data_IF_006392157860
#
_entry.id   IF_006392157860
#
_cell.length_a   1.000
_cell.length_b   1.000
_cell.length_c   1.000
_cell.angle_alpha   90.00
_cell.angle_beta   90.00
_cell.angle_gamma   90.00
#
_symmetry.space_group_name_H-M   'P 1'
#
loop_
_entity.id
_entity.type
_entity.pdbx_description
1 polymer ?
#
# COMPACT_ATOMS: atom_id res chain seq x y z
N UNK A 1 -22.44 -34.94 57.63
CA UNK A 1 -21.02 -35.67 57.43
C UNK A 1 -19.93 -34.90 56.55
N UNK A 2 -19.03 -34.52 57.41
CA UNK A 2 -18.09 -33.77 56.75
C UNK A 2 -17.12 -34.52 55.52
N UNK A 3 -17.27 -34.34 54.17
CA UNK A 3 -16.75 -35.16 53.29
C UNK A 3 -15.25 -34.96 53.71
N UNK A 4 -14.34 -35.62 53.85
CA UNK A 4 -13.11 -35.93 54.23
C UNK A 4 -12.25 -35.05 52.68
N UNK A 5 -11.22 -34.63 52.97
CA UNK A 5 -11.09 -34.35 52.08
C UNK A 5 -9.91 -35.42 50.96
N UNK A 6 -9.85 -35.18 49.95
CA UNK A 6 -8.78 -36.40 49.19
C UNK A 6 -7.31 -36.60 49.77
N UNK A 7 -6.92 -38.02 50.31
CA UNK A 7 -5.74 -37.86 50.39
C UNK A 7 -4.53 -37.79 49.17
N UNK A 8 -3.39 -36.56 49.74
CA UNK A 8 -3.10 -36.58 48.27
C UNK A 8 -1.64 -37.17 48.87
N UNK A 9 -1.40 -37.31 47.12
CA UNK A 9 0.12 -38.71 47.62
C UNK A 9 1.20 -37.95 46.38
N UNK A 10 2.71 -37.55 47.21
CA UNK A 10 3.59 -37.12 46.41
C UNK A 10 4.21 -37.95 45.39
N UNK A 11 4.13 -37.15 44.19
CA UNK A 11 5.00 -37.87 42.39
C UNK A 11 5.86 -38.73 42.97
N UNK A 12 6.73 -38.88 43.93
CA UNK A 12 7.89 -39.73 44.48
C UNK A 12 6.68 -40.98 44.99
N UNK A 13 6.03 -40.86 45.61
CA UNK A 13 5.34 -42.20 46.80
C UNK A 13 4.93 -42.87 45.54
N UNK A 14 4.10 -41.69 44.05
CA UNK A 14 3.47 -43.13 43.46
C UNK A 14 4.37 -43.40 42.29
N UNK A 15 5.67 -42.78 42.13
CA UNK A 15 6.60 -43.74 41.46
C UNK A 15 7.32 -45.18 41.97
N UNK A 16 7.29 -45.17 43.48
CA UNK A 16 7.43 -46.19 44.48
C UNK A 16 7.00 -46.98 44.31
N UNK A 17 5.27 -46.90 44.24
CA UNK A 17 4.00 -47.04 44.46
C UNK A 17 3.87 -48.60 43.04
N UNK A 18 4.28 -47.54 41.64
CA UNK A 18 4.70 -48.41 41.04
C UNK A 18 5.60 -49.11 40.59
N UNK A 19 7.05 -48.63 40.89
CA UNK A 19 8.17 -49.70 40.38
C UNK A 19 8.01 -50.65 41.44
N UNK A 20 7.01 -50.94 42.74
CA UNK A 20 6.48 -52.18 43.19
C UNK A 20 6.14 -53.32 41.86
N UNK A 21 5.23 -52.82 41.27
CA UNK A 21 4.17 -53.97 40.46
C UNK A 21 5.64 -54.02 39.07
N UNK A 22 6.31 -52.49 38.31
CA UNK A 22 7.05 -53.27 37.39
C UNK A 22 8.71 -54.03 37.80
N UNK A 23 8.96 -53.21 38.64
CA UNK A 23 10.16 -53.78 39.10
C UNK A 23 10.30 -55.32 40.17
N UNK A 24 9.63 -55.09 41.00
CA UNK A 24 9.84 -56.15 42.06
C UNK A 24 8.44 -57.34 42.04
N UNK A 25 7.80 -56.94 40.67
CA UNK A 25 6.97 -58.20 40.42
C UNK A 25 5.39 -58.17 41.45
N UNK A 26 5.17 -57.33 42.45
CA UNK A 26 4.35 -57.23 43.15
C UNK A 26 2.66 -57.04 41.87
N UNK A 27 1.47 -57.85 42.41
CA UNK A 27 0.45 -57.66 41.96
C UNK A 27 -0.29 -56.53 42.52
N UNK A 28 -0.92 -56.29 41.72
CA UNK A 28 -1.41 -55.07 41.86
C UNK A 28 -2.43 -55.06 43.16
N UNK A 29 -2.76 -56.00 43.23
CA UNK A 29 -3.89 -55.92 44.72
C UNK A 29 -2.85 -55.86 45.85
N UNK A 30 -1.85 -56.59 45.55
CA UNK A 30 -0.77 -56.73 46.50
C UNK A 30 0.09 -55.58 47.45
N UNK A 31 0.34 -54.68 46.04
CA UNK A 31 1.07 -53.84 46.14
C UNK A 31 -0.46 -52.39 47.08
N UNK A 32 -1.16 -52.52 46.59
CA UNK A 32 -2.22 -51.91 46.88
C UNK A 32 -2.46 -52.18 48.64
N UNK A 33 -2.44 -53.18 48.87
CA UNK A 33 -2.69 -53.46 50.11
C UNK A 33 -1.05 -53.41 51.51
N UNK A 34 -0.56 -53.53 50.48
CA UNK A 34 0.55 -52.88 51.38
C UNK A 34 1.18 -51.52 51.62
N UNK A 35 1.01 -50.80 50.19
CA UNK A 35 1.03 -49.06 50.61
C UNK A 35 -0.45 -48.66 51.40
N UNK A 36 -1.68 -49.34 51.56
CA UNK A 36 -2.65 -49.01 52.43
C UNK A 36 -3.43 -48.00 51.27
N UNK A 37 -3.58 -48.84 50.13
CA UNK A 37 -4.24 -47.40 48.92
C UNK A 37 -5.27 -48.67 48.17
N UNK A 38 -6.39 -47.67 47.34
CA UNK A 38 -7.10 -48.84 46.67
C UNK A 38 -6.41 -49.39 45.10
N UNK A 39 -6.64 -49.87 44.76
CA UNK A 39 -6.31 -50.57 43.67
C UNK A 39 -6.64 -49.83 42.97
N UNK A 40 -7.81 -49.21 42.61
CA UNK A 40 -8.52 -48.22 41.33
C UNK A 40 -7.26 -46.81 41.33
N UNK A 41 -6.68 -46.41 42.46
CA UNK A 41 -5.79 -45.52 42.27
C UNK A 41 -4.62 -46.01 41.89
N UNK A 42 -3.94 -47.61 41.83
CA UNK A 42 -2.73 -47.79 41.54
C UNK A 42 -3.12 -47.64 39.89
N UNK A 43 -4.21 -48.39 39.71
CA UNK A 43 -4.47 -48.69 38.18
C UNK A 43 -4.67 -47.32 37.21
N UNK A 44 -4.71 -46.02 37.84
CA UNK A 44 -4.75 -45.55 36.97
C UNK A 44 -3.31 -44.11 37.31
N UNK A 45 -2.55 -44.55 38.58
CA UNK A 45 -1.36 -43.89 38.07
C UNK A 45 -0.32 -44.70 37.74
N UNK A 46 -0.60 -46.38 36.95
CA UNK A 46 0.39 -47.44 36.27
C UNK A 46 -0.32 -46.37 34.85
N UNK A 47 -1.10 -46.21 34.21
CA UNK A 47 -2.08 -45.81 33.36
C UNK A 47 -1.06 -44.67 32.77
N UNK A 48 -0.97 -43.55 33.86
CA UNK A 48 -0.12 -42.62 33.42
C UNK A 48 1.13 -42.74 33.12
N UNK A 49 1.76 -43.32 34.07
CA UNK A 49 3.08 -43.87 34.00
C UNK A 49 3.40 -44.54 32.20
N UNK A 50 2.72 -45.03 31.93
CA UNK A 50 2.98 -46.22 30.91
C UNK A 50 2.15 -45.16 30.07
N UNK A 51 1.56 -43.92 29.61
CA UNK A 51 1.45 -43.18 29.18
C UNK A 51 2.54 -42.20 29.00
N UNK A 52 3.32 -41.96 30.00
CA UNK A 52 4.49 -40.83 30.39
C UNK A 52 5.80 -41.63 29.75
N UNK A 53 5.68 -42.95 29.91
CA UNK A 53 7.30 -43.33 29.14
C UNK A 53 6.71 -44.16 27.72
N UNK A 54 5.68 -43.36 26.91
CA UNK A 54 5.76 -44.20 25.56
C UNK A 54 6.42 -43.25 24.71
N UNK A 55 7.68 -43.83 23.66
CA UNK A 55 8.66 -43.32 22.96
C UNK A 55 8.35 -41.84 22.01
N UNK A 56 6.71 -41.52 22.24
CA UNK A 56 6.57 -40.48 21.41
C UNK A 56 5.20 -39.51 22.39
N UNK A 57 5.50 -40.03 23.63
CA UNK A 57 4.64 -39.08 24.40
C UNK A 57 5.08 -37.66 25.42
N UNK A 58 4.70 -36.54 24.36
CA UNK A 58 4.63 -35.16 25.08
C UNK A 58 5.42 -34.97 26.26
N UNK A 59 6.35 -34.18 26.99
CA UNK A 59 6.08 -34.00 27.87
C UNK A 59 5.11 -33.03 28.37
N UNK A 60 4.90 -33.18 29.57
CA UNK A 60 4.01 -32.16 30.63
C UNK A 60 4.18 -31.03 29.75
N UNK A 61 5.64 -29.96 29.80
CA UNK A 61 5.60 -28.91 29.04
C UNK A 61 5.47 -28.83 27.87
N UNK A 62 6.05 -29.72 26.91
CA UNK A 62 5.26 -29.71 25.02
C UNK A 62 3.83 -29.63 25.49
N UNK A 63 2.62 -30.54 26.11
CA UNK A 63 1.50 -30.73 26.05
C UNK A 63 1.06 -29.01 26.42
N UNK A 64 1.15 -28.28 27.13
CA UNK A 64 1.00 -27.15 27.69
C UNK A 64 1.47 -26.27 26.53
N UNK A 65 2.73 -26.05 25.92
CA UNK A 65 2.83 -25.72 24.53
C UNK A 65 1.66 -25.65 23.27
N UNK A 66 1.83 -26.89 23.22
CA UNK A 66 0.55 -27.42 22.07
C UNK A 66 -0.58 -26.67 22.75
N UNK A 67 -1.10 -26.42 23.66
CA UNK A 67 -2.25 -25.99 23.81
C UNK A 67 -2.38 -24.54 23.93
N UNK A 68 -1.58 -24.00 24.16
CA UNK A 68 -0.85 -22.81 24.18
C UNK A 68 -1.10 -22.19 22.47
N UNK A 69 -0.19 -22.61 21.82
CA UNK A 69 0.11 -22.45 20.23
C UNK A 69 -1.54 -22.81 19.66
N UNK A 70 -2.03 -24.18 20.16
CA UNK A 70 -3.28 -24.21 19.44
C UNK A 70 -4.34 -23.10 19.48
N UNK A 71 -4.98 -22.68 20.78
CA UNK A 71 -5.44 -21.64 20.98
C UNK A 71 -4.90 -20.30 20.47
N UNK A 72 -3.51 -19.64 20.19
CA UNK A 72 -3.28 -18.79 19.48
C UNK A 72 -2.78 -18.79 18.05
N UNK A 73 -2.98 -20.02 17.38
CA UNK A 73 -3.70 -20.10 15.84
C UNK A 73 -5.22 -20.39 15.51
N UNK A 74 -5.52 -20.55 16.45
CA UNK A 74 -7.32 -20.49 16.68
C UNK A 74 -7.67 -18.47 16.44
N UNK A 75 -7.10 -18.07 17.58
CA UNK A 75 -6.88 -16.53 17.73
C UNK A 75 -6.68 -15.84 16.44
N UNK A 76 -5.45 -16.09 16.02
CA UNK A 76 -5.02 -15.69 14.57
C UNK A 76 -5.73 -15.83 13.68
N UNK A 77 -6.14 -17.16 13.19
CA UNK A 77 -7.47 -17.43 12.05
C UNK A 77 -8.77 -16.58 12.63
N UNK A 78 -9.04 -16.06 14.06
CA UNK A 78 -10.46 -15.54 13.68
C UNK A 78 -10.15 -13.83 13.70
N UNK A 79 -9.34 -13.94 13.78
CA UNK A 79 -8.18 -12.27 13.79
C UNK A 79 -8.17 -12.27 12.62
N UNK A 80 -7.56 -12.83 11.25
CA UNK A 80 -7.78 -12.82 10.28
C UNK A 80 -8.80 -13.21 9.31
N UNK A 81 -10.09 -13.51 9.42
CA UNK A 81 -11.28 -13.36 8.98
C UNK A 81 -11.94 -12.06 9.56
N UNK A 82 -11.93 -11.47 10.70
CA UNK A 82 -12.12 -10.21 11.06
C UNK A 82 -12.07 -9.33 9.99
N UNK A 83 -10.73 -9.00 9.70
CA UNK A 83 -10.41 -7.57 8.85
C UNK A 83 -11.37 -7.90 7.29
N UNK A 84 -10.91 -8.75 6.92
CA UNK A 84 -11.96 -9.37 5.49
C UNK A 84 -13.38 -8.82 6.02
N UNK A 85 -13.96 -8.58 6.82
CA UNK A 85 -15.29 -8.02 6.72
C UNK A 85 -15.41 -6.28 7.12
N UNK A 86 -13.98 -6.12 8.27
CA UNK A 86 -14.14 -5.16 8.42
C UNK A 86 -12.49 -3.80 8.15
N UNK A 87 -12.03 -4.59 7.57
CA UNK A 87 -10.39 -3.66 6.95
C UNK A 87 -11.10 -1.91 6.17
N UNK A 88 -12.52 -2.30 5.26
CA UNK A 88 -12.70 -1.13 4.98
C UNK A 88 -13.33 0.01 5.88
N UNK A 89 -13.30 -0.45 7.22
CA UNK A 89 -14.10 0.52 8.34
C UNK A 89 -12.96 1.23 9.29
N UNK A 90 -11.61 0.85 9.21
CA UNK A 90 -10.91 1.25 10.12
C UNK A 90 -10.49 2.55 10.00
N UNK A 91 -10.77 3.47 8.82
CA UNK A 91 -10.69 4.81 8.84
C UNK A 91 -11.97 5.79 9.16
N UNK A 92 -13.19 4.61 9.57
CA UNK A 92 -14.16 5.24 10.08
C UNK A 92 -14.04 5.87 11.22
N UNK A 93 -14.82 6.58 11.51
CA UNK A 93 -15.44 7.40 13.10
C UNK A 93 -15.19 6.10 13.97
N UNK A 94 -15.36 6.37 15.45
CA UNK A 94 -14.76 5.58 16.66
C UNK A 94 -16.42 4.79 16.43
N UNK A 95 -17.73 5.50 16.31
CA UNK A 95 -19.09 5.02 16.16
C UNK A 95 -19.14 4.04 15.21
N UNK A 96 -18.54 4.37 13.87
CA UNK A 96 -19.23 3.26 13.09
C UNK A 96 -18.02 1.58 13.52
N UNK A 97 -17.14 2.00 13.74
CA UNK A 97 -16.06 0.37 14.42
C UNK A 97 -17.16 -0.07 15.75
N UNK A 98 -17.28 1.34 16.66
CA UNK A 98 -18.43 -0.26 17.06
C UNK A 98 -19.67 -0.22 17.20
N UNK A 99 -20.26 0.45 15.67
CA UNK A 99 -21.31 -0.40 15.35
C UNK A 99 -20.79 -1.74 14.42
N UNK A 100 -19.48 -2.34 13.88
CA UNK A 100 -19.92 -3.19 13.55
C UNK A 100 -19.26 -4.50 14.51
N UNK A 101 -18.65 -3.56 15.85
CA UNK A 101 -18.41 -4.83 16.56
C UNK A 101 -19.53 -5.19 17.23
N UNK A 102 -20.55 -4.21 17.57
CA UNK A 102 -22.35 -4.58 18.09
C UNK A 102 -22.54 -5.59 17.07
N UNK A 103 -22.61 -5.31 15.81
CA UNK A 103 -23.15 -6.22 14.51
C UNK A 103 -22.87 -7.96 14.57
N UNK A 104 -21.28 -7.73 14.69
CA UNK A 104 -20.78 -9.24 14.93
C UNK A 104 -20.35 -9.52 16.41
N UNK A 105 -20.73 -9.40 17.49
CA UNK A 105 -20.78 -10.10 18.73
C UNK A 105 -21.02 -11.22 18.83
N UNK A 106 -22.06 -11.66 18.12
CA UNK A 106 -22.96 -13.09 18.17
C UNK A 106 -21.65 -13.98 17.51
N UNK A 107 -20.89 -13.35 16.62
CA UNK A 107 -20.27 -14.29 15.94
C UNK A 107 -18.70 -14.51 16.28
N UNK A 108 -18.53 -13.45 16.91
CA UNK A 108 -16.95 -13.25 17.54
C UNK A 108 -17.00 -12.69 18.84
N UNK A 109 -15.97 -12.98 19.16
CA UNK A 109 -15.58 -12.60 20.90
C UNK A 109 -15.39 -10.42 20.93
N UNK A 110 -16.06 -9.95 21.88
CA UNK A 110 -16.09 -8.46 21.91
C UNK A 110 -14.71 -8.55 22.21
N UNK A 111 -13.45 -9.01 22.97
CA UNK A 111 -12.24 -8.71 23.18
C UNK A 111 -11.67 -8.93 21.71
N UNK A 112 -11.78 -9.87 20.63
CA UNK A 112 -11.17 -9.63 19.50
C UNK A 112 -11.34 -8.91 18.30
N UNK A 113 -13.15 -8.42 18.45
CA UNK A 113 -13.61 -7.33 17.28
C UNK A 113 -13.10 -6.05 17.69
N UNK A 114 -12.92 -5.85 19.13
CA UNK A 114 -12.13 -4.71 19.48
C UNK A 114 -10.61 -4.24 18.73
N UNK A 115 -10.14 -5.51 19.38
CA UNK A 115 -8.50 -5.35 19.04
C UNK A 115 -8.60 -5.05 17.48
N UNK A 116 -8.92 -5.81 16.65
CA UNK A 116 -9.48 -5.88 15.42
C UNK A 116 -9.30 -4.17 14.77
N UNK A 117 -10.63 -4.04 15.24
CA UNK A 117 -11.05 -2.50 14.94
C UNK A 117 -10.28 -1.28 15.78
N UNK A 118 -9.17 -1.66 16.04
CA UNK A 118 -8.26 -0.90 17.31
C UNK A 118 -9.12 0.02 18.07
N UNK A 119 -10.15 0.04 18.95
CA UNK A 119 -11.57 0.27 19.82
C UNK A 119 -10.81 -0.32 21.32
N UNK A 120 -10.60 -0.01 22.01
CA UNK A 120 -10.73 0.12 23.37
C UNK A 120 -12.14 -0.78 23.88
N UNK A 121 -12.16 -1.97 24.85
CA UNK A 121 -13.68 -2.42 24.80
C UNK A 121 -14.17 -1.02 25.94
N UNK A 122 -13.39 -0.22 26.97
CA UNK A 122 -14.22 0.71 27.67
C UNK A 122 -14.70 1.52 26.86
N UNK A 123 -14.31 1.98 25.38
CA UNK A 123 -14.87 2.71 24.23
C UNK A 123 -16.23 2.04 23.90
N UNK A 124 -16.12 0.88 23.57
CA UNK A 124 -17.24 0.22 23.00
C UNK A 124 -18.29 0.71 24.08
N UNK A 125 -18.00 -0.31 25.48
CA UNK A 125 -19.41 -0.34 26.17
C UNK A 125 -19.80 0.97 26.66
N UNK A 126 -19.05 2.22 26.55
CA UNK A 126 -19.30 3.37 27.01
C UNK A 126 -20.11 3.96 25.57
N UNK A 127 -20.13 3.41 24.16
CA UNK A 127 -20.85 3.36 23.24
C UNK A 127 -22.11 3.48 22.97
N UNK A 128 -22.37 1.84 23.71
CA UNK A 128 -23.41 1.08 23.68
C UNK A 128 -24.28 1.92 24.82
N UNK A 129 -24.06 2.29 25.52
CA UNK A 129 -24.99 3.28 26.85
C UNK A 129 -25.87 4.33 25.89
N UNK A 130 -24.67 4.84 24.52
CA UNK A 130 -25.35 5.98 24.42
C UNK A 130 -25.54 6.18 22.55
N UNK A 131 -25.87 5.01 21.69
CA UNK A 131 -25.40 4.80 20.40
C UNK A 131 -25.54 5.61 19.90
N UNK A 132 -24.60 6.20 19.41
CA UNK A 132 -24.99 7.11 17.76
C UNK A 132 -25.48 6.24 16.70
N UNK A 133 -26.44 7.08 16.11
CA UNK A 133 -27.41 6.58 14.51
C UNK A 133 -26.35 6.07 13.70
N UNK A 134 -26.55 4.95 13.24
CA UNK A 134 -25.46 4.21 12.59
C UNK A 134 -25.69 5.30 11.07
N UNK A 135 -24.88 5.53 10.08
CA UNK A 135 -25.04 6.17 9.03
C UNK A 135 -25.49 5.38 7.92
N UNK A 136 -26.52 5.87 7.40
CA UNK A 136 -27.54 4.80 6.17
C UNK A 136 -26.18 4.48 4.74
N UNK A 137 -26.39 3.45 4.64
CA UNK A 137 -26.15 3.10 3.56
C UNK A 137 -25.35 3.15 2.47
N UNK A 138 -25.83 4.44 2.00
CA UNK A 138 -25.53 5.08 1.15
C UNK A 138 -24.35 6.05 1.47
N UNK A 139 -24.36 6.75 2.51
CA UNK A 139 -23.54 7.35 3.04
C UNK A 139 -22.00 6.71 3.47
N UNK A 140 -22.14 4.97 4.23
CA UNK A 140 -21.27 4.46 4.67
C UNK A 140 -20.52 4.10 3.62
N UNK A 141 -21.39 3.63 2.30
CA UNK A 141 -20.38 3.41 0.74
C UNK A 141 -19.37 4.70 0.34
N UNK A 142 -20.02 5.52 0.56
CA UNK A 142 -19.33 7.15 0.32
C UNK A 142 -17.98 7.22 0.65
N UNK A 143 -18.40 6.99 2.03
CA UNK A 143 -16.86 7.14 3.18
C UNK A 143 -15.95 5.51 2.80
N UNK A 144 -16.19 4.82 2.59
CA UNK A 144 -15.02 3.32 2.15
C UNK A 144 -14.93 3.65 0.91
N UNK A 145 -15.50 4.03 -0.27
CA UNK A 145 -15.02 4.78 -1.73
C UNK A 145 -14.07 5.80 -1.18
N UNK A 146 -14.14 6.90 -0.75
CA UNK A 146 -13.52 7.88 -0.35
C UNK A 146 -12.36 7.58 0.31
N UNK A 147 -12.33 6.44 1.47
CA UNK A 147 -10.62 5.93 1.89
C UNK A 147 -10.25 5.24 0.72
N UNK A 148 -10.83 4.29 0.19
CA UNK A 148 -10.27 3.60 -1.36
C UNK A 148 -9.15 4.61 -1.89
N UNK A 149 -9.90 5.62 -2.70
CA UNK A 149 -9.89 6.40 -3.74
C UNK A 149 -8.35 7.25 -3.34
N UNK A 150 -8.21 7.51 -2.09
CA UNK A 150 -7.70 8.06 -1.05
C UNK A 150 -6.32 7.41 -0.25
N UNK A 151 -6.21 5.94 -0.38
CA UNK A 151 -5.36 5.09 -0.34
C UNK A 151 -4.57 4.61 -1.56
N UNK A 152 -5.36 4.54 -3.15
CA UNK A 152 -4.87 4.24 -4.23
C UNK A 152 -3.99 5.11 -5.21
N UNK A 153 -4.22 6.56 -4.43
CA UNK A 153 -3.51 7.84 -4.71
C UNK A 153 -2.19 7.81 -3.41
N UNK A 154 -1.68 6.87 -3.11
CA UNK A 154 -0.90 7.25 -1.81
C UNK A 154 -1.06 8.09 -0.96
N UNK A 155 -2.49 8.50 -0.63
CA UNK A 155 -2.61 9.74 0.45
C UNK A 155 -2.46 10.97 -0.29
N UNK A 156 -2.25 11.14 -2.18
CA UNK A 156 -2.28 12.47 -2.27
C UNK A 156 -3.18 13.08 -2.73
N UNK A 157 -4.27 12.61 -2.73
CA UNK A 157 -5.51 13.14 -3.59
C UNK A 157 -5.72 14.40 -2.30
N UNK A 158 -5.88 15.58 -2.79
CA UNK A 158 -6.54 16.77 -2.05
C UNK A 158 -7.98 16.87 -2.71
N UNK A 159 -9.20 17.81 -1.79
CA UNK A 159 -10.51 17.59 -2.05
C UNK A 159 -11.07 17.36 -3.17
N UNK A 160 -10.33 18.71 -4.06
CA UNK A 160 -10.90 18.89 -5.12
C UNK A 160 -10.92 17.55 -5.94
N UNK A 161 -9.69 17.54 -6.47
CA UNK A 161 -9.05 15.93 -7.01
C UNK A 161 -9.95 14.54 -6.85
N UNK A 162 -10.53 14.28 -5.09
CA UNK A 162 -11.31 13.54 -4.51
C UNK A 162 -12.53 13.62 -4.59
N UNK A 163 -12.90 14.97 -5.10
CA UNK A 163 -14.18 14.92 -5.50
C UNK A 163 -14.80 14.89 -6.57
N UNK A 164 -14.08 15.24 -7.98
CA UNK A 164 -13.20 14.71 -9.30
C UNK A 164 -13.91 13.44 -9.39
N UNK A 165 -13.48 12.85 -8.32
CA UNK A 165 -12.89 11.34 -8.48
C UNK A 165 -14.37 10.60 -8.47
N UNK A 166 -14.75 10.99 -7.47
CA UNK A 166 -16.25 10.81 -6.41
C UNK A 166 -17.79 10.99 -7.24
N UNK A 167 -17.60 12.24 -8.09
CA UNK A 167 -18.29 12.31 -8.97
C UNK A 167 -18.30 11.88 -10.20
N UNK A 168 -17.07 11.23 -11.11
CA UNK A 168 -17.05 10.06 -11.87
C UNK A 168 -17.63 8.95 -11.34
N UNK A 169 -17.47 8.33 -10.29
CA UNK A 169 -17.99 7.13 -9.68
C UNK A 169 -20.09 7.62 -9.42
N UNK A 170 -20.31 8.46 -9.51
CA UNK A 170 -21.42 8.41 -9.74
C UNK A 170 -22.18 8.93 -8.42
N UNK A 171 -21.21 9.62 -7.56
CA UNK A 171 -21.73 10.51 -6.83
C UNK A 171 -21.85 12.23 -6.26
N UNK A 172 -23.28 12.44 -6.15
CA UNK A 172 -23.17 13.94 -6.08
C UNK A 172 -22.88 14.27 -4.95
N UNK A 173 -21.62 15.19 -5.62
CA UNK A 173 -20.76 15.38 -3.73
C UNK A 173 -20.20 16.37 -4.49
N UNK A 174 -20.35 17.79 -3.64
CA UNK A 174 -19.61 18.99 -3.76
C UNK A 174 -18.32 18.97 -3.34
N UNK A 175 -17.37 20.01 -3.53
CA UNK A 175 -16.23 20.20 -3.06
C UNK A 175 -16.38 20.52 -1.17
N UNK A 176 -17.26 21.73 -1.36
CA UNK A 176 -17.24 21.55 0.41
C UNK A 176 -17.40 20.53 1.13
N UNK A 177 -18.57 19.29 0.51
CA UNK A 177 -18.69 18.45 1.17
C UNK A 177 -17.60 17.10 1.49
N UNK A 178 -16.73 16.99 0.37
CA UNK A 178 -15.48 16.35 0.32
C UNK A 178 -14.39 16.48 1.40
N UNK A 179 -14.37 18.15 1.28
CA UNK A 179 -13.73 18.81 2.29
C UNK A 179 -13.76 18.46 3.56
N UNK A 180 -15.38 18.74 4.42
CA UNK A 180 -15.73 18.30 5.42
C UNK A 180 -15.86 16.82 5.50
N UNK A 181 -16.04 15.90 4.44
CA UNK A 181 -15.25 14.52 4.67
C UNK A 181 -14.15 13.89 4.60
N UNK A 182 -13.26 14.66 4.20
CA UNK A 182 -11.83 14.00 4.15
C UNK A 182 -11.23 14.58 5.72
N UNK A 183 -11.62 15.62 6.31
CA UNK A 183 -11.96 15.66 7.66
C UNK A 183 -12.55 15.24 8.61
N UNK A 184 -13.53 14.86 8.44
CA UNK A 184 -14.15 13.99 9.30
C UNK A 184 -12.95 12.22 9.10
N UNK A 185 -12.82 11.99 8.01
CA UNK A 185 -12.42 10.43 7.87
C UNK A 185 -10.56 10.32 8.31
N UNK A 186 -10.50 11.70 8.86
CA UNK A 186 -8.33 12.27 8.74
C UNK A 186 -8.13 11.75 7.32
N UNK A 187 -8.60 11.88 6.55
CA UNK A 187 -8.01 12.16 5.02
C UNK A 187 -6.92 13.24 5.18
N UNK A 188 -5.89 13.62 5.30
CA UNK A 188 -5.08 14.69 5.41
C UNK A 188 -4.03 14.34 4.65
N UNK A 189 -3.63 15.58 3.57
CA UNK A 189 -2.54 15.41 2.57
C UNK A 189 -1.13 15.74 3.04
N UNK A 190 -0.40 15.54 2.85
CA UNK A 190 1.28 15.64 3.32
C UNK A 190 1.52 17.00 2.54
N UNK A 191 1.67 17.84 2.57
CA UNK A 191 2.22 18.99 2.02
C UNK A 191 3.52 18.96 1.77
N UNK A 192 4.03 19.49 0.17
CA UNK A 192 5.38 19.96 -0.10
C UNK A 192 6.08 20.28 0.08
N UNK A 193 7.56 20.44 0.43
CA UNK A 193 8.38 21.22 1.32
C UNK A 193 8.46 21.74 -0.20
N UNK A 194 8.72 23.32 -0.03
CA UNK A 194 9.02 23.88 -1.34
C UNK A 194 10.80 23.57 -1.93
N UNK A 195 10.76 23.28 -2.76
CA UNK A 195 12.05 23.30 -3.62
C UNK A 195 12.80 24.16 -4.69
N UNK A 196 14.32 24.42 -4.53
CA UNK A 196 14.68 25.51 -5.12
C UNK A 196 15.32 24.61 -6.18
N UNK A 197 15.66 25.15 -7.79
CA UNK A 197 16.18 25.04 -8.57
C UNK A 197 17.20 25.98 -9.07
N UNK A 198 18.35 25.62 -9.50
CA UNK A 198 20.01 26.22 -9.89
C UNK A 198 20.22 25.86 -10.93
N UNK A 199 20.02 25.88 -12.08
CA UNK A 199 21.02 25.60 -13.37
C UNK A 199 21.70 26.98 -14.32
N UNK A 200 22.63 27.03 -14.82
CA UNK A 200 23.27 28.45 -15.51
C UNK A 200 24.11 26.94 -16.90
N UNK A 201 23.25 26.88 -18.24
CA UNK A 201 24.08 26.59 -19.30
C UNK A 201 23.69 27.13 -20.50
N UNK A 202 25.07 27.68 -21.49
CA UNK A 202 24.39 28.23 -22.88
C UNK A 202 23.54 27.24 -24.20
N UNK A 203 22.71 27.85 -24.34
CA UNK A 203 21.67 27.13 -25.46
C UNK A 203 22.05 27.41 -26.71
N UNK A 204 21.85 26.31 -27.21
CA UNK A 204 22.12 25.33 -28.94
C UNK A 204 20.90 25.36 -29.93
N UNK A 205 19.24 25.60 -29.68
CA UNK A 205 18.58 25.93 -30.20
C UNK A 205 17.64 26.97 -29.57
N UNK A 206 16.92 27.65 -30.60
CA UNK A 206 15.76 28.54 -29.84
C UNK A 206 14.66 27.83 -29.12
N UNK A 207 14.00 28.75 -28.50
CA UNK A 207 13.23 28.45 -27.62
C UNK A 207 11.57 28.70 -28.93
N UNK A 208 10.95 27.39 -28.98
CA UNK A 208 10.11 27.27 -29.95
C UNK A 208 8.62 27.32 -29.23
N UNK A 209 8.70 27.04 -27.62
CA UNK A 209 7.77 27.07 -27.38
C UNK A 209 7.14 28.23 -26.92
N UNK A 210 8.23 29.31 -26.14
CA UNK A 210 7.57 30.68 -25.94
C UNK A 210 6.42 30.37 -24.95
N UNK A 211 6.66 29.57 -23.83
CA UNK A 211 5.58 29.39 -22.55
C UNK A 211 3.99 28.62 -22.92
N UNK A 212 3.75 28.05 -24.40
CA UNK A 212 2.50 28.02 -25.10
C UNK A 212 2.75 26.15 -24.72
N UNK A 213 2.32 25.87 -23.38
CA UNK A 213 2.17 24.14 -23.35
C UNK A 213 0.85 23.43 -23.35
N UNK A 214 -0.10 24.42 -24.20
CA UNK A 214 -1.51 23.67 -24.43
C UNK A 214 -1.40 23.76 -25.80
N UNK A 215 -0.57 22.97 -27.00
CA UNK A 215 -0.85 22.71 -28.33
C UNK A 215 -2.13 22.22 -28.73
N UNK A 216 -3.05 21.94 -29.60
CA UNK A 216 -3.92 22.55 -30.24
C UNK A 216 -4.42 20.19 -30.33
N UNK A 217 -3.37 20.20 -30.52
CA UNK A 217 -3.34 18.40 -30.92
C UNK A 217 -2.55 18.06 -30.46
N UNK A 218 -2.75 16.24 -30.38
CA UNK A 218 -1.49 15.41 -29.61
C UNK A 218 -0.76 15.09 -30.89
N UNK A 219 0.45 14.74 -30.50
CA UNK A 219 1.45 15.00 -30.91
C UNK A 219 3.05 16.16 -32.26
N UNK A 220 1.62 17.06 -31.53
CA UNK A 220 2.09 18.72 -32.16
C UNK A 220 3.57 19.30 -31.28
N UNK A 221 3.58 19.10 -30.02
CA UNK A 221 4.34 19.32 -29.04
C UNK A 221 4.88 18.68 -28.20
N UNK A 222 5.97 18.00 -27.90
CA UNK A 222 6.65 16.59 -27.03
C UNK A 222 7.94 17.38 -26.07
N UNK A 223 7.66 17.59 -24.50
CA UNK A 223 8.70 17.94 -23.67
C UNK A 223 9.90 16.68 -22.81
N UNK A 224 10.73 16.58 -22.62
CA UNK A 224 11.36 15.82 -22.19
C UNK A 224 11.84 16.14 -20.89
N UNK A 225 12.76 15.40 -20.14
CA UNK A 225 13.30 15.74 -18.80
C UNK A 225 14.22 14.65 -17.92
N UNK A 226 15.17 14.78 -17.01
CA UNK A 226 15.60 13.97 -16.59
C UNK A 226 15.50 14.07 -14.98
N UNK A 227 15.42 13.24 -14.37
CA UNK A 227 15.00 12.94 -12.92
C UNK A 227 15.84 11.75 -12.33
N UNK A 228 16.63 12.63 -11.23
CA UNK A 228 17.34 11.50 -10.11
C UNK A 228 16.50 11.10 -9.04
N UNK A 229 16.73 9.77 -9.31
CA UNK A 229 15.55 8.68 -7.94
C UNK A 229 17.03 7.72 -6.98
N UNK A 230 17.14 8.38 -5.89
CA UNK A 230 18.15 8.13 -5.09
C UNK A 230 18.01 6.37 -3.87
N UNK A 231 18.57 5.71 -3.97
CA UNK A 231 18.37 4.34 -3.93
C UNK A 231 19.39 3.62 -2.76
N UNK A 232 19.46 3.09 -2.04
CA UNK A 232 20.52 2.23 -1.42
C UNK A 232 21.74 1.82 -2.40
N UNK A 233 21.34 1.35 -3.22
CA UNK A 233 22.31 0.50 -4.32
C UNK A 233 23.42 2.04 -5.63
N UNK A 234 22.92 3.23 -5.10
CA UNK A 234 23.18 4.52 -5.63
C UNK A 234 21.94 4.86 -6.69
N UNK A 235 22.28 5.64 -7.62
CA UNK A 235 21.21 6.66 -8.30
C UNK A 235 20.88 6.08 -10.08
N UNK A 236 19.58 5.98 -9.44
CA UNK A 236 18.46 5.74 -11.12
C UNK A 236 18.42 6.63 -11.31
N UNK A 237 18.29 6.92 -12.77
CA UNK A 237 18.36 8.05 -13.69
C UNK A 237 16.78 7.79 -14.37
N UNK A 238 16.03 8.73 -14.68
CA UNK A 238 14.43 8.87 -15.17
C UNK A 238 14.48 9.49 -15.99
N UNK A 239 14.38 9.44 -17.24
CA UNK A 239 13.89 10.24 -18.62
C UNK A 239 12.96 10.18 -19.02
N UNK A 240 12.15 10.88 -19.30
CA UNK A 240 10.82 10.88 -19.99
C UNK A 240 10.52 11.77 -20.51
N UNK A 241 9.45 10.99 -22.25
CA UNK A 241 8.91 11.99 -22.99
C UNK A 241 7.93 12.33 -22.85
N UNK A 242 7.16 13.71 -22.81
CA UNK A 242 5.34 13.88 -22.50
C UNK A 242 5.16 14.33 -23.75
N UNK A 243 4.11 13.52 -24.02
CA UNK A 243 3.28 15.15 -25.07
C UNK A 243 1.88 16.28 -23.99
N UNK A 244 2.49 17.01 -24.85
CA UNK A 244 1.91 18.55 -23.52
C UNK A 244 0.65 18.59 -24.01
N UNK A 245 0.45 17.92 -24.92
CA UNK A 245 -1.38 18.15 -25.57
C UNK A 245 -2.47 17.89 -24.18
N UNK A 246 -1.98 16.31 -24.03
CA UNK A 246 -2.61 15.62 -22.92
C UNK A 246 -1.88 15.22 -21.64
N UNK A 247 -0.91 15.55 -21.64
CA UNK A 247 -0.01 15.61 -19.97
C UNK A 247 0.64 13.97 -20.13
N UNK A 248 0.48 13.49 -21.22
CA UNK A 248 0.79 12.15 -21.43
C UNK A 248 2.02 11.70 -21.45
N UNK A 249 2.17 11.01 -20.66
CA UNK A 249 3.91 9.84 -20.80
C UNK A 249 3.93 9.18 -21.69
N UNK A 250 4.55 9.70 -22.99
CA UNK A 250 4.81 9.06 -24.19
C UNK A 250 5.80 7.91 -24.61
N UNK A 251 6.72 7.70 -23.92
CA UNK A 251 8.07 7.36 -23.59
C UNK A 251 9.31 7.78 -22.11
N UNK A 252 9.43 6.44 -21.59
CA UNK A 252 10.34 6.75 -20.98
C UNK A 252 12.11 5.85 -20.87
N UNK A 253 12.64 5.87 -20.03
CA UNK A 253 13.66 5.08 -19.85
C UNK A 253 14.41 5.53 -18.62
N UNK A 254 14.88 4.06 -17.84
CA UNK A 254 15.52 4.17 -16.60
C UNK A 254 17.10 3.70 -16.57
N UNK A 255 17.55 4.16 -15.73
CA UNK A 255 19.33 3.47 -16.10
C UNK A 255 20.00 4.17 -15.14
N UNK A 256 20.92 3.40 -14.87
CA UNK A 256 22.08 3.54 -13.65
C UNK A 256 23.22 4.59 -14.08
N UNK A 257 23.35 5.13 -15.25
CA UNK A 257 24.07 6.39 -16.09
C UNK A 257 23.22 7.07 -16.58
N UNK A 258 23.67 8.99 -16.09
CA UNK A 258 23.33 9.58 -16.85
C UNK A 258 24.27 9.63 -18.11
N UNK A 259 23.83 9.54 -19.38
CA UNK A 259 24.37 9.88 -20.88
C UNK A 259 23.29 9.65 -21.97
N UNK A 260 23.76 9.95 -23.16
CA UNK A 260 22.66 10.40 -24.03
C UNK A 260 22.23 8.95 -24.78
N UNK A 261 22.03 8.21 -24.20
CA UNK A 261 21.47 6.76 -24.44
C UNK A 261 20.43 6.64 -23.87
N UNK A 262 20.43 7.05 -22.44
CA UNK A 262 19.19 7.18 -21.47
C UNK A 262 17.82 8.02 -22.09
N UNK A 263 18.14 9.42 -22.69
CA UNK A 263 17.26 10.03 -23.54
C UNK A 263 17.00 9.05 -24.32
N UNK A 264 17.74 8.85 -25.75
CA UNK A 264 17.46 8.50 -26.62
C UNK A 264 16.39 7.07 -26.78
N UNK A 265 17.02 6.44 -25.75
CA UNK A 265 16.23 5.23 -25.76
C UNK A 265 14.37 5.80 -25.16
N UNK A 266 14.28 6.72 -24.06
CA UNK A 266 13.24 7.31 -24.05
C UNK A 266 12.44 7.91 -25.09
N UNK A 267 13.31 8.61 -26.20
CA UNK A 267 12.76 9.05 -27.68
C UNK A 267 11.98 8.06 -28.75
N UNK A 268 12.93 7.06 -28.24
CA UNK A 268 12.52 5.79 -29.62
C UNK A 268 11.00 5.59 -29.21
N UNK A 269 10.90 4.57 -28.01
CA UNK A 269 9.79 4.58 -27.21
C UNK A 269 9.04 5.35 -27.64
N UNK A 270 8.87 6.95 -27.32
CA UNK A 270 7.65 7.52 -27.54
C UNK A 270 7.59 7.78 -29.43
N UNK A 271 8.62 7.36 -29.78
CA UNK A 271 7.96 7.78 -31.84
C UNK A 271 7.67 6.59 -31.99
N UNK A 272 7.94 5.47 -31.34
CA UNK A 272 7.54 3.69 -31.92
C UNK A 272 6.12 3.86 -31.39
N UNK A 273 5.70 4.37 -29.86
CA UNK A 273 4.68 4.40 -29.75
C UNK A 273 3.46 5.58 -29.97
N UNK A 274 4.02 6.52 -30.97
CA UNK A 274 3.10 7.50 -31.27
C UNK A 274 3.26 7.88 -32.88
N UNK A 275 3.89 7.18 -33.59
CA UNK A 275 4.54 8.05 -34.62
C UNK A 275 4.19 8.81 -35.45
N UNK A 276 4.85 10.32 -34.27
CA UNK A 276 3.89 11.56 -34.77
C UNK A 276 4.43 12.40 -35.90
N UNK A 277 3.60 13.27 -36.54
CA UNK A 277 3.41 13.69 -37.97
C UNK A 277 5.10 14.30 -37.47
N UNK A 278 5.44 14.65 -39.13
CA UNK A 278 6.56 15.45 -39.32
C UNK A 278 6.27 16.49 -39.10
N UNK A 279 7.77 17.53 -38.18
CA UNK A 279 7.56 18.62 -37.80
C UNK A 279 7.03 18.73 -35.92
N UNK A 280 7.01 17.86 -35.72
CA UNK A 280 7.07 17.62 -34.08
C UNK A 280 7.78 17.71 -32.95
N UNK A 281 7.55 18.97 -32.30
CA UNK A 281 8.77 19.89 -31.44
C UNK A 281 8.80 18.80 -30.45
N UNK A 282 10.51 18.75 -30.26
CA UNK A 282 11.10 18.60 -28.74
C UNK A 282 11.32 18.97 -28.26
N UNK A 283 10.87 19.75 -27.02
CA UNK A 283 11.33 20.87 -26.09
C UNK A 283 11.54 20.12 -24.83
N UNK A 284 12.97 20.50 -24.24
CA UNK A 284 13.87 20.11 -22.94
C UNK A 284 14.35 21.21 -22.40
N UNK A 285 15.10 21.09 -21.58
CA UNK A 285 16.28 21.86 -20.77
C UNK A 285 17.27 22.44 -21.72
N UNK A 286 18.90 22.63 -21.73
CA UNK A 286 20.09 22.93 -21.81
C UNK A 286 20.65 21.68 -21.31
N UNK A 287 20.38 20.82 -20.60
CA UNK A 287 21.38 19.19 -20.18
C UNK A 287 22.30 19.21 -21.53
N UNK A 288 23.60 18.49 -21.01
CA UNK A 288 24.82 18.31 -22.34
C UNK A 288 24.03 17.16 -22.74
N UNK A 289 23.24 16.16 -22.21
CA UNK A 289 22.34 15.45 -22.94
C UNK A 289 21.84 15.41 -23.70
N UNK A 290 20.85 16.50 -23.67
CA UNK A 290 19.89 16.87 -24.80
C UNK A 290 20.65 17.89 -26.19
N UNK A 291 21.71 18.66 -25.54
CA UNK A 291 22.07 19.33 -26.44
C UNK A 291 23.33 18.69 -27.18
N UNK A 292 23.92 16.99 -27.08
CA UNK A 292 24.29 16.22 -27.81
C UNK A 292 24.42 16.30 -29.16
N UNK A 293 25.54 16.26 -29.95
CA UNK A 293 25.93 16.19 -31.58
C UNK A 293 24.14 14.78 -32.07
N UNK A 294 24.71 13.42 -31.31
CA UNK A 294 23.84 12.17 -30.81
C UNK A 294 22.63 12.34 -31.18
N UNK A 295 22.10 13.04 -30.10
CA UNK A 295 20.45 13.04 -30.21
C UNK A 295 19.70 14.04 -30.76
N UNK A 296 20.63 15.48 -31.27
CA UNK A 296 20.36 16.45 -32.47
C UNK A 296 19.97 15.40 -33.87
N UNK A 297 21.10 14.54 -34.03
CA UNK A 297 21.25 13.82 -35.52
C UNK A 297 20.22 13.02 -35.12
N UNK A 298 18.85 12.16 -33.89
CA UNK A 298 18.11 10.98 -33.63
C UNK A 298 17.24 12.20 -34.09
N UNK A 299 16.50 13.51 -33.29
CA UNK A 299 15.66 14.16 -33.74
C UNK A 299 15.34 14.58 -35.18
N UNK A 300 16.51 14.84 -35.57
CA UNK A 300 16.90 14.95 -37.09
C UNK A 300 16.24 13.67 -38.14
N UNK A 301 16.42 12.87 -37.68
CA UNK A 301 16.08 11.81 -38.22
C UNK A 301 14.62 11.08 -37.90
N UNK A 302 14.31 11.70 -37.49
CA UNK A 302 12.90 11.34 -37.12
C UNK A 302 11.94 12.75 -37.83
N UNK A 303 12.17 13.90 -38.26
CA UNK A 303 11.68 14.74 -38.80
C UNK A 303 11.28 15.87 -37.27
N UNK A 304 11.96 15.37 -36.59
CA UNK A 304 11.62 16.48 -35.02
C UNK A 304 12.06 17.81 -35.10
N UNK A 305 11.61 19.02 -34.46
CA UNK A 305 12.05 20.19 -34.79
C UNK A 305 12.65 20.13 -33.26
N UNK A 306 13.99 20.22 -32.65
CA UNK A 306 14.30 20.67 -31.47
C UNK A 306 14.00 22.53 -30.61
N UNK A 307 13.41 22.48 -29.65
CA UNK A 307 13.25 23.36 -28.80
C UNK A 307 14.41 23.40 -27.87
N UNK A 308 14.59 24.38 -26.92
CA UNK A 308 15.31 24.59 -25.89
C UNK A 308 14.82 25.95 -24.87
N UNK A 309 14.39 25.76 -23.79
CA UNK A 309 13.99 26.89 -22.95
C UNK A 309 15.29 27.94 -22.70
N UNK A 310 15.00 28.97 -22.26
CA UNK A 310 15.84 30.30 -22.01
C UNK A 310 16.62 30.09 -21.18
N UNK A 311 17.78 30.87 -21.07
CA UNK A 311 18.53 30.77 -19.77
C UNK A 311 18.04 31.10 -18.56
N UNK A 312 18.07 30.59 -17.48
CA UNK A 312 17.35 30.82 -16.12
C UNK A 312 15.93 30.65 -16.21
N UNK A 313 15.15 30.65 -17.75
CA UNK A 313 13.72 30.04 -17.25
C UNK A 313 13.40 28.69 -17.36
N UNK A 314 13.60 28.68 -15.87
CA UNK A 314 12.93 27.22 -15.16
C UNK A 314 11.25 27.18 -15.46
N UNK A 315 10.73 27.88 -15.67
CA UNK A 315 9.18 27.79 -16.47
C UNK A 315 9.01 27.17 -17.69
N UNK A 316 10.39 26.77 -18.50
CA UNK A 316 9.85 26.40 -20.24
C UNK A 316 9.75 24.98 -19.81
N UNK A 317 10.07 24.54 -18.55
CA UNK A 317 9.79 23.52 -18.72
C UNK A 317 8.85 23.09 -17.32
N UNK A 318 8.12 23.81 -16.99
CA UNK A 318 7.52 23.80 -15.43
C UNK A 318 6.45 22.59 -15.58
N UNK A 319 6.13 21.96 -16.50
CA UNK A 319 4.99 20.75 -17.04
C UNK A 319 5.64 19.40 -16.44
N UNK A 320 6.84 19.13 -16.99
CA UNK A 320 7.83 18.19 -16.78
C UNK A 320 8.41 17.90 -15.64
N UNK A 321 8.39 19.39 -14.83
CA UNK A 321 8.97 18.99 -13.48
C UNK A 321 7.61 18.89 -12.89
N UNK A 322 6.69 19.43 -12.55
CA UNK A 322 5.65 19.35 -12.33
C UNK A 322 5.25 18.17 -11.89
N UNK A 323 5.03 16.98 -12.84
CA UNK A 323 5.54 15.30 -12.97
C UNK A 323 6.43 14.86 -12.08
N UNK A 324 7.60 15.11 -12.21
CA UNK A 324 8.40 15.16 -11.35
C UNK A 324 8.31 15.07 -10.15
N UNK A 325 7.62 16.39 -9.67
CA UNK A 325 7.12 16.46 -7.89
C UNK A 325 6.65 15.88 -7.63
N UNK A 326 5.41 15.63 -8.82
CA UNK A 326 4.25 14.77 -8.59
C UNK A 326 4.81 13.37 -7.83
N UNK A 327 5.23 12.27 -8.68
CA UNK A 327 6.37 11.28 -8.93
C UNK A 327 6.69 11.00 -7.72
N UNK A 328 7.65 11.88 -7.23
CA UNK A 328 8.56 11.95 -6.08
C UNK A 328 7.98 12.06 -5.01
N UNK A 329 7.11 13.01 -4.84
CA UNK A 329 6.61 13.70 -3.27
C UNK A 329 5.14 12.25 -3.18
N UNK A 330 3.89 12.51 -4.43
CA UNK A 330 3.20 11.90 -3.90
C UNK A 330 2.86 10.34 -3.93
N UNK A 331 4.25 9.72 -4.61
CA UNK A 331 4.52 8.30 -4.69
C UNK A 331 5.37 7.87 -4.17
N UNK A 332 7.01 7.97 -4.53
CA UNK A 332 7.86 7.36 -4.31
C UNK A 332 8.73 7.63 -2.71
N UNK A 333 8.32 8.93 -2.40
CA UNK A 333 8.95 9.24 -0.87
C UNK A 333 7.57 9.06 0.19
N UNK A 334 6.77 8.31 -0.37
CA UNK A 334 5.76 7.60 0.58
C UNK A 334 6.26 6.03 1.14
N UNK A 335 7.52 5.52 0.48
CA UNK A 335 7.66 4.31 0.96
C UNK A 335 9.38 4.35 0.77
N UNK A 336 10.03 3.37 1.64
CA UNK A 336 11.47 3.15 1.24
C UNK A 336 11.31 2.28 -0.05
N UNK A 337 12.49 2.21 -0.37
CA UNK A 337 13.06 1.06 -1.49
C UNK A 337 14.28 0.37 -1.32
N UNK A 338 14.30 -0.81 -0.97
CA UNK A 338 15.75 -1.60 -1.22
C UNK A 338 16.81 -1.44 -1.78
N UNK A 339 16.12 -1.71 -3.22
CA UNK A 339 17.18 -1.54 -4.21
C UNK A 339 16.73 -0.87 -5.16
N UNK A 340 17.07 -1.00 -6.86
CA UNK A 340 17.05 -0.29 -8.11
C UNK A 340 15.89 -1.12 -8.68
N UNK A 341 15.58 -1.97 -8.61
CA UNK A 341 14.75 -2.91 -9.20
C UNK A 341 13.56 -2.58 -7.99
N UNK A 342 13.53 -2.71 -7.24
CA UNK A 342 11.77 -2.42 -6.60
C UNK A 342 11.32 -0.83 -7.04
N UNK A 343 12.88 0.21 -7.17
CA UNK A 343 12.56 1.50 -7.15
C UNK A 343 11.85 1.67 -8.85
N UNK A 344 12.53 0.88 -9.94
CA UNK A 344 11.75 0.70 -11.13
C UNK A 344 10.53 0.16 -11.23
N UNK A 345 10.17 -0.57 -10.35
CA UNK A 345 8.52 -1.22 -10.47
C UNK A 345 7.92 0.17 -9.86
N UNK A 346 7.97 0.12 -8.99
CA UNK A 346 7.12 1.47 -8.32
C UNK A 346 7.17 2.53 -9.15
N UNK A 347 8.29 2.95 -10.10
CA UNK A 347 7.98 4.44 -11.28
C UNK A 347 7.61 3.73 -12.18
N UNK A 348 6.72 2.81 -12.83
CA UNK A 348 6.31 1.89 -13.36
C UNK A 348 4.55 1.64 -13.65
N UNK A 349 4.39 1.22 -11.72
CA UNK A 349 2.98 1.41 -11.29
C UNK A 349 2.46 3.01 -11.15
N UNK A 350 3.50 4.15 -11.06
CA UNK A 350 3.49 5.32 -11.16
C UNK A 350 2.97 5.70 -12.79
N UNK A 351 3.85 5.72 -13.65
CA UNK A 351 3.58 5.97 -14.87
C UNK A 351 2.19 5.66 -15.47
N UNK A 352 1.52 4.44 -14.63
CA UNK A 352 0.44 3.41 -15.55
C UNK A 352 -0.91 4.08 -14.79
N UNK A 353 -0.68 4.39 -13.81
CA UNK A 353 -1.59 5.27 -12.48
C UNK A 353 -1.67 6.37 -13.23
N UNK A 354 -0.39 7.19 -13.60
CA UNK A 354 -0.34 8.75 -14.23
C UNK A 354 -1.07 8.75 -15.61
N UNK A 355 -1.02 8.16 -16.26
CA UNK A 355 -1.74 7.89 -17.53
C UNK A 355 -2.70 7.44 -17.52
N UNK A 356 -3.47 6.75 -17.14
CA UNK A 356 -5.05 6.12 -16.60
C UNK A 356 -6.06 6.57 -15.80
N UNK A 357 -5.27 6.77 -14.39
CA UNK A 357 -6.11 7.06 -13.60
C UNK A 357 -5.86 8.56 -12.93
N UNK A 358 -4.67 8.88 -12.80
CA UNK A 358 -4.76 10.27 -12.30
C UNK A 358 -5.44 11.56 -13.26
N UNK A 359 -6.06 12.28 -12.35
CA UNK A 359 -7.45 13.15 -13.55
C UNK A 359 -6.28 14.61 -13.00
N UNK A 360 -6.14 15.05 -13.82
CA UNK A 360 -5.48 16.48 -14.66
C UNK A 360 -6.60 17.69 -14.70
N UNK A 361 -6.26 18.46 -14.31
CA UNK A 361 -7.26 20.31 -13.84
C UNK A 361 -6.88 20.43 -15.51
N UNK A 362 -5.71 20.36 -15.99
CA UNK A 362 -5.39 20.89 -17.22
C UNK A 362 -6.57 20.23 -18.57
N UNK A 363 -6.74 19.05 -18.34
CA UNK A 363 -7.54 17.74 -19.03
C UNK A 363 -9.02 18.15 -18.58
N UNK A 364 -9.34 18.73 -18.29
CA UNK A 364 -10.60 18.61 -17.09
C UNK A 364 -11.48 17.93 -16.43
N UNK A 365 -10.37 17.44 -15.61
CA UNK A 365 -10.52 16.50 -15.03
C UNK A 365 -10.59 14.97 -15.44
N UNK A 366 -10.11 15.13 -16.76
CA UNK A 366 -9.80 13.55 -17.31
C UNK A 366 -8.43 13.23 -17.10
N UNK A 367 -8.12 11.78 -17.22
CA UNK A 367 -6.60 10.98 -17.39
C UNK A 367 -6.30 11.34 -18.64
N UNK A 368 -4.96 11.57 -18.61
CA UNK A 368 -4.49 11.74 -19.51
C UNK A 368 -4.39 10.69 -21.26
N UNK A 369 -4.74 9.59 -20.72
CA UNK A 369 -5.42 8.90 -21.78
C UNK A 369 -6.65 9.04 -22.05
N UNK A 370 -7.65 9.27 -20.64
CA UNK A 370 -9.10 9.60 -21.24
C UNK A 370 -9.12 10.56 -22.30
N UNK A 371 -8.45 11.80 -21.96
CA UNK A 371 -8.48 13.38 -22.65
C UNK A 371 -8.36 12.76 -24.43
N UNK A 372 -7.20 12.07 -24.74
CA UNK A 372 -7.13 11.98 -25.57
C UNK A 372 -8.06 11.21 -26.28
N UNK A 373 -8.54 10.19 -26.18
CA UNK A 373 -9.33 9.39 -26.37
C UNK A 373 -11.20 9.90 -26.12
N UNK A 374 -11.31 10.89 -25.61
CA UNK A 374 -12.66 11.96 -25.94
C UNK A 374 -12.56 13.15 -27.24
N UNK A 375 -11.26 13.26 -27.12
CA UNK A 375 -11.71 14.30 -29.06
C UNK A 375 -11.19 13.33 -30.06
N UNK A 376 -10.88 11.76 -29.83
CA UNK A 376 -10.57 11.10 -31.06
C UNK A 376 -12.04 10.38 -31.83
N UNK A 377 -12.88 11.03 -30.99
CA UNK A 377 -14.28 10.63 -31.24
C UNK A 377 -15.23 11.07 -31.51
N UNK A 378 -14.87 12.44 -32.11
CA UNK A 378 -15.43 13.27 -32.62
C UNK A 378 -15.15 14.04 -34.36
N UNK A 379 -13.66 13.05 -34.52
CA UNK A 379 -13.31 13.15 -35.82
C UNK A 379 -13.76 11.26 -36.66
#
# INVERSE_FOLDING_TARGET
MKRKSPKQYTERFKKEAINLILEQGYTVQQAANALGITTKLLYAWRKRHEAENKPNALTAFERQELLALRKEVKQLKMEKEIPKKGERLLCERVAIRCWFVQEHKTQYPIKHLCRVMKLSRSTFYSWQKRPVKPLDDDTLELHQKACSLFRESRQSLGYRMLAAQLRKEGYAISDYRTRKLMKQLGLEVKQRKPYRVTSKNKATAYNLLNQNFNPVAANEIWAGDITYLKTPEGWLYLAIVMDLYSRRIVGWHMSSKIDTALISKALMMAYNLRSPTKGCVFHSDRGSQYTSGQYQALLNSYDMRSSQGDVGACWDNAVVERFFGSLKHDWLFKRPHANRTEMKQDVLDYLRYYNLTRLHTANNYLSPVTYEKSFRKVS
#
